data_IF_322979919163
#
_entry.id   IF_322979919163
#
_cell.length_a   1.000
_cell.length_b   1.000
_cell.length_c   1.000
_cell.angle_alpha   90.00
_cell.angle_beta   90.00
_cell.angle_gamma   90.00
#
_symmetry.space_group_name_H-M   'P 1'
#
loop_
_entity.id
_entity.type
_entity.pdbx_description
1 polymer ?
#
# COMPACT_ATOMS: atom_id res chain seq x y z
N UNK A 1 29.19 -14.70 -24.76
CA UNK A 1 28.29 -15.14 -24.15
C UNK A 1 26.95 -13.90 -23.93
N UNK A 2 26.27 -14.23 -25.13
CA UNK A 2 24.61 -13.17 -25.21
C UNK A 2 24.03 -14.22 -24.11
N UNK A 3 23.78 -13.20 -22.84
CA UNK A 3 22.45 -13.20 -22.33
C UNK A 3 21.12 -12.68 -22.92
N UNK A 4 20.76 -13.97 -23.30
CA UNK A 4 18.99 -13.79 -23.84
C UNK A 4 18.15 -12.92 -23.01
N UNK A 5 18.47 -11.84 -22.53
CA UNK A 5 16.62 -11.12 -21.83
C UNK A 5 15.39 -11.82 -22.15
N UNK A 6 15.04 -13.03 -21.86
CA UNK A 6 13.88 -13.43 -21.98
C UNK A 6 12.87 -11.87 -21.21
N UNK A 7 12.39 -11.42 -22.27
CA UNK A 7 10.87 -10.30 -22.02
C UNK A 7 10.04 -10.95 -21.40
N UNK A 8 10.16 -11.58 -20.04
CA UNK A 8 8.85 -11.99 -19.19
C UNK A 8 7.94 -11.21 -19.31
N UNK A 9 7.19 -10.99 -20.17
CA UNK A 9 5.84 -11.04 -20.48
C UNK A 9 5.06 -10.66 -18.84
N UNK A 10 5.13 -9.81 -17.98
CA UNK A 10 4.42 -9.90 -16.87
C UNK A 10 3.01 -9.50 -17.22
N UNK A 11 2.15 -11.12 -16.91
CA UNK A 11 0.82 -10.96 -17.32
C UNK A 11 -0.13 -9.88 -16.25
N UNK A 12 -0.17 -8.74 -16.43
CA UNK A 12 -1.25 -8.30 -16.12
C UNK A 12 -2.55 -9.43 -15.53
N UNK A 13 -2.56 -9.21 -14.30
CA UNK A 13 -3.98 -9.81 -13.63
C UNK A 13 -4.82 -8.77 -13.01
N UNK A 14 -6.30 -8.75 -14.05
CA UNK A 14 -7.05 -7.72 -13.94
C UNK A 14 -7.62 -7.87 -12.55
N UNK A 15 -8.01 -6.37 -11.70
CA UNK A 15 -7.78 -5.69 -10.74
C UNK A 15 -9.48 -5.86 -10.08
N UNK A 16 -10.22 -6.13 -9.38
CA UNK A 16 -11.46 -6.03 -8.84
C UNK A 16 -11.93 -4.54 -8.73
N UNK A 17 -10.56 -3.93 -8.27
CA UNK A 17 -10.77 -1.99 -7.94
C UNK A 17 -10.77 -1.31 -9.58
N UNK A 18 -10.16 -1.85 -10.18
CA UNK A 18 -10.56 -0.77 -11.58
C UNK A 18 -12.16 -0.36 -11.60
N UNK A 19 -12.99 -1.67 -11.64
CA UNK A 19 -14.08 -0.62 -11.92
C UNK A 19 -14.78 0.26 -11.02
N UNK A 20 -14.23 0.09 -9.96
CA UNK A 20 -14.88 1.04 -8.96
C UNK A 20 -14.36 2.67 -8.80
N UNK A 21 -12.80 2.29 -9.57
CA UNK A 21 -12.15 3.76 -10.26
C UNK A 21 -12.19 4.05 -11.25
N UNK A 22 -13.08 3.55 -12.12
CA UNK A 22 -13.74 4.11 -13.30
C UNK A 22 -15.07 4.69 -13.24
N UNK A 23 -15.88 4.15 -12.10
CA UNK A 23 -16.73 4.84 -11.64
C UNK A 23 -16.89 6.01 -10.98
N UNK A 24 -15.83 6.15 -10.39
CA UNK A 24 -15.13 7.52 -9.53
C UNK A 24 -15.53 8.70 -10.72
N UNK A 25 -16.14 9.45 -10.14
CA UNK A 25 -16.76 11.00 -10.62
C UNK A 25 -16.29 12.10 -10.39
N UNK A 26 -15.28 13.05 -10.95
CA UNK A 26 -14.66 14.00 -10.71
C UNK A 26 -15.71 15.09 -9.92
N UNK A 27 -15.49 15.94 -8.84
CA UNK A 27 -14.40 16.46 -8.75
C UNK A 27 -12.91 15.77 -7.51
N UNK A 28 -13.33 14.66 -6.77
CA UNK A 28 -13.01 14.71 -5.94
C UNK A 28 -11.90 13.79 -6.87
N UNK A 29 -10.62 13.76 -5.91
CA UNK A 29 -9.12 13.11 -6.49
C UNK A 29 -9.18 11.51 -5.49
N UNK A 30 -8.91 10.98 -6.29
CA UNK A 30 -9.46 8.84 -5.58
C UNK A 30 -7.90 8.96 -5.56
N UNK A 31 -7.51 8.26 -4.00
CA UNK A 31 -6.46 8.36 -3.83
C UNK A 31 -6.13 6.57 -3.40
N UNK A 32 -5.25 5.98 -4.01
CA UNK A 32 -4.67 4.51 -3.79
C UNK A 32 -4.16 4.69 -2.94
N UNK A 33 -4.05 3.79 -2.12
CA UNK A 33 -2.93 3.77 -1.14
C UNK A 33 -3.11 1.80 -0.28
N UNK A 34 -1.89 1.14 -0.41
CA UNK A 34 -2.03 -0.22 -0.16
C UNK A 34 -0.10 -0.27 0.27
N UNK A 35 0.34 -1.59 0.62
CA UNK A 35 1.55 -2.23 0.58
C UNK A 35 2.72 -1.59 -0.80
N UNK A 36 3.85 -1.56 -0.12
CA UNK A 36 4.64 -1.39 -1.71
C UNK A 36 5.00 -2.95 -2.56
N UNK A 37 4.73 -2.59 -3.85
CA UNK A 37 4.41 -3.87 -4.31
C UNK A 37 3.48 -4.28 -4.91
N UNK A 38 1.88 -3.94 -4.54
CA UNK A 38 0.73 -4.14 -4.50
C UNK A 38 0.47 -4.14 -6.29
N UNK A 39 0.89 -3.42 -6.84
CA UNK A 39 0.68 -2.98 -8.23
C UNK A 39 -0.04 -1.71 -8.41
N UNK A 40 -0.11 -0.59 -7.98
CA UNK A 40 -0.72 0.46 -7.74
C UNK A 40 -0.71 1.63 -8.60
N UNK A 41 1.20 1.65 -9.33
CA UNK A 41 1.28 2.34 -10.54
C UNK A 41 1.00 1.47 -11.59
N UNK A 42 0.70 0.47 -11.79
CA UNK A 42 0.72 -0.41 -12.72
C UNK A 42 -1.04 -0.83 -12.99
N UNK A 43 -1.91 -0.52 -11.67
CA UNK A 43 -3.30 -0.49 -11.78
C UNK A 43 -3.60 0.77 -13.01
N UNK A 44 -2.78 1.51 -12.38
CA UNK A 44 -3.22 3.03 -13.65
C UNK A 44 -3.12 2.96 -14.42
N UNK A 45 -1.70 2.25 -14.86
CA UNK A 45 -1.31 1.79 -16.17
C UNK A 45 -1.55 1.27 -17.32
N UNK A 46 -2.47 0.42 -17.05
CA UNK A 46 -3.31 -0.47 -17.73
C UNK A 46 -4.53 0.09 -17.23
N UNK A 47 -5.23 0.70 -16.71
CA UNK A 47 -6.76 1.44 -16.39
C UNK A 47 -6.57 2.71 -17.60
N UNK A 48 -5.58 3.30 -17.79
CA UNK A 48 -5.60 4.79 -18.78
C UNK A 48 -4.58 4.53 -19.68
N UNK A 49 -4.38 3.33 -20.35
CA UNK A 49 -3.25 2.82 -21.52
C UNK A 49 -3.57 3.52 -22.97
N UNK A 50 -4.79 3.60 -23.15
CA UNK A 50 -5.46 4.36 -24.28
C UNK A 50 -6.04 5.78 -23.95
N UNK A 51 -5.50 6.21 -22.83
CA UNK A 51 -6.34 7.90 -22.87
C UNK A 51 -5.17 8.83 -22.74
N UNK A 52 -5.46 9.81 -23.04
CA UNK A 52 -3.99 11.19 -22.46
C UNK A 52 -4.21 11.75 -21.19
N UNK A 53 -3.35 11.11 -21.00
CA UNK A 53 -2.84 11.02 -19.38
C UNK A 53 -1.78 12.30 -18.94
N UNK A 54 -1.74 13.00 -17.99
CA UNK A 54 -0.86 13.60 -17.67
C UNK A 54 -0.27 12.94 -16.34
N UNK A 55 0.52 12.58 -16.38
CA UNK A 55 1.56 11.84 -15.11
C UNK A 55 2.60 12.42 -14.73
N UNK A 56 2.55 12.50 -13.14
CA UNK A 56 3.65 13.09 -12.26
C UNK A 56 4.03 11.94 -11.42
N UNK A 57 5.44 11.75 -10.99
CA UNK A 57 6.19 11.15 -10.05
C UNK A 57 7.10 11.68 -8.94
N UNK A 58 6.17 11.43 -7.69
CA UNK A 58 7.14 11.98 -6.22
C UNK A 58 8.55 11.43 -6.58
N UNK A 59 9.04 10.33 -7.23
CA UNK A 59 9.88 10.15 -7.35
C UNK A 59 11.21 11.00 -8.33
N UNK A 60 10.59 11.68 -8.89
CA UNK A 60 11.10 12.52 -9.87
C UNK A 60 11.23 13.99 -9.95
N UNK A 61 12.69 14.71 -9.22
CA UNK A 61 12.76 15.99 -8.45
C UNK A 61 11.87 17.18 -9.37
N UNK A 62 12.07 16.90 -10.95
CA UNK A 62 11.33 17.86 -11.56
C UNK A 62 9.50 17.82 -11.71
N UNK A 63 9.05 16.57 -11.55
CA UNK A 63 7.77 16.36 -11.34
C UNK A 63 7.69 17.33 -9.76
N UNK A 64 8.46 16.90 -8.89
CA UNK A 64 7.61 17.87 -7.49
C UNK A 64 8.15 19.33 -7.42
N UNK A 65 8.96 19.62 -8.18
CA UNK A 65 8.79 21.23 -8.74
C UNK A 65 7.86 21.65 -9.35
N UNK A 66 7.33 20.99 -10.41
CA UNK A 66 6.11 21.39 -10.99
C UNK A 66 4.82 21.43 -10.16
N UNK A 67 4.72 20.28 -9.18
CA UNK A 67 4.04 20.00 -8.36
C UNK A 67 3.59 21.07 -7.19
N UNK A 68 4.44 22.52 -7.20
CA UNK A 68 4.14 23.56 -6.14
C UNK A 68 3.25 24.30 -6.21
N UNK A 69 2.64 24.15 -7.54
CA UNK A 69 1.46 25.08 -8.23
C UNK A 69 1.10 26.51 -7.15
N UNK A 70 1.78 26.51 -7.60
CA UNK A 70 2.12 28.19 -6.54
C UNK A 70 1.19 29.57 -7.14
N UNK A 71 0.28 29.28 -8.05
CA UNK A 71 -0.75 30.20 -8.31
C UNK A 71 -1.92 29.16 -8.95
N UNK A 72 -3.17 30.30 -8.69
CA UNK A 72 -4.62 29.82 -9.12
C UNK A 72 -4.28 29.36 -10.58
N UNK A 73 -3.34 30.28 -11.55
CA UNK A 73 -3.64 30.24 -12.76
C UNK A 73 -2.67 28.21 -13.11
N UNK A 74 -1.80 28.62 -11.95
CA UNK A 74 -0.60 27.02 -12.88
C UNK A 74 -1.43 25.64 -12.74
N UNK A 75 -2.49 25.95 -11.83
CA UNK A 75 -3.21 24.44 -11.02
C UNK A 75 -4.70 24.89 -12.46
N UNK A 76 -5.15 25.79 -12.78
CA UNK A 76 -6.13 26.03 -13.87
C UNK A 76 -5.31 25.55 -15.05
N UNK A 77 -4.44 25.93 -15.24
CA UNK A 77 -3.43 25.38 -16.73
C UNK A 77 -3.25 23.82 -16.62
N UNK A 78 -2.85 23.47 -15.46
CA UNK A 78 -2.30 22.21 -15.05
C UNK A 78 -3.95 20.63 -15.66
N UNK A 79 -5.15 21.46 -15.15
CA UNK A 79 -6.45 20.62 -15.09
C UNK A 79 -6.80 20.54 -16.04
N UNK A 80 -6.83 22.37 -16.74
CA UNK A 80 -7.45 22.41 -18.50
C UNK A 80 -6.93 21.33 -19.77
N UNK A 81 -5.18 21.12 -19.42
CA UNK A 81 -4.71 20.42 -20.39
C UNK A 81 -4.86 18.91 -20.42
N UNK A 82 -5.84 18.15 -19.77
CA UNK A 82 -5.97 17.14 -19.82
C UNK A 82 -6.93 16.05 -19.06
N UNK A 83 -8.04 15.02 -19.76
CA UNK A 83 -8.70 14.28 -18.83
C UNK A 83 -8.53 13.89 -17.55
N UNK A 84 -7.13 12.81 -17.75
CA UNK A 84 -6.94 12.18 -16.82
C UNK A 84 -5.09 12.93 -15.96
N UNK A 85 -5.19 13.15 -15.13
CA UNK A 85 -3.96 13.40 -14.14
C UNK A 85 -3.54 12.59 -13.14
N UNK A 86 -2.18 11.69 -12.98
CA UNK A 86 -1.87 10.82 -12.31
C UNK A 86 -0.81 11.33 -11.46
N UNK A 87 -0.91 11.63 -9.81
CA UNK A 87 0.41 11.97 -9.62
C UNK A 87 0.60 10.44 -8.30
N UNK A 88 2.04 10.00 -8.94
CA UNK A 88 2.29 8.92 -8.23
C UNK A 88 3.55 9.22 -7.73
N UNK A 89 3.48 8.24 -6.01
CA UNK A 89 4.23 8.32 -4.61
C UNK A 89 4.25 9.45 -4.31
N UNK A 90 2.86 9.99 -4.20
CA UNK A 90 2.76 11.46 -3.86
C UNK A 90 3.22 11.64 -2.17
N UNK A 91 3.71 10.86 -1.62
CA UNK A 91 3.94 10.69 -0.16
C UNK A 91 5.03 11.97 -0.24
N UNK A 92 6.20 11.40 -1.25
CA UNK A 92 7.53 12.22 -1.89
C UNK A 92 7.56 13.40 -1.86
N UNK A 93 6.37 14.55 -2.54
CA UNK A 93 6.01 15.64 -2.91
C UNK A 93 5.77 16.63 -1.36
N UNK A 94 6.29 17.12 -1.38
CA UNK A 94 6.12 19.08 -0.35
C UNK A 94 4.89 18.84 -0.27
N UNK A 95 4.19 19.01 0.56
CA UNK A 95 3.43 19.74 1.34
C UNK A 95 1.65 19.81 -0.02
N UNK A 96 2.12 17.81 -0.64
CA UNK A 96 0.82 17.02 -1.43
C UNK A 96 -0.30 17.42 -0.49
N UNK A 97 -0.90 17.67 0.85
CA UNK A 97 -2.23 17.69 1.12
C UNK A 97 -2.50 19.20 0.30
N UNK A 98 -1.55 20.58 0.50
CA UNK A 98 -2.44 21.29 0.22
C UNK A 98 -2.35 21.22 -1.14
N UNK A 99 -1.62 20.77 -2.29
CA UNK A 99 -1.41 20.79 -3.93
C UNK A 99 -2.91 20.09 -3.70
N UNK A 100 -3.29 18.79 -3.16
CA UNK A 100 -4.42 17.86 -3.16
C UNK A 100 -5.52 19.05 -3.24
N UNK A 101 -5.84 19.99 -2.31
CA UNK A 101 -6.89 20.38 -1.54
C UNK A 101 -7.17 21.37 -2.84
N UNK A 102 -6.02 22.48 -3.26
CA UNK A 102 -6.17 23.40 -4.44
C UNK A 102 -6.37 22.70 -6.03
N UNK A 103 -6.25 21.35 -6.24
CA UNK A 103 -5.96 20.71 -7.33
C UNK A 103 -7.79 20.31 -7.47
N UNK A 104 -8.29 20.35 -5.98
CA UNK A 104 -9.91 19.77 -6.21
C UNK A 104 -10.33 20.80 -6.31
N UNK A 105 -9.83 21.89 -5.17
CA UNK A 105 -11.12 23.07 -5.07
C UNK A 105 -11.05 24.21 -6.53
N UNK A 106 -10.35 23.57 -7.35
CA UNK A 106 -9.70 24.52 -8.75
C UNK A 106 -10.87 23.46 -9.62
N UNK A 107 -10.49 22.01 -9.34
CA UNK A 107 -11.42 21.22 -10.27
C UNK A 107 -12.83 21.42 -10.18
N UNK A 108 -13.44 21.42 -9.13
CA UNK A 108 -14.92 22.01 -8.73
C UNK A 108 -15.60 23.46 -9.65
N UNK A 109 -14.68 24.14 -10.18
CA UNK A 109 -15.18 25.75 -10.86
C UNK A 109 -15.14 24.69 -12.01
N UNK A 110 -14.86 23.88 -12.74
CA UNK A 110 -14.23 23.50 -14.18
C UNK A 110 -15.87 23.09 -14.65
N UNK A 111 -15.91 23.53 -16.14
CA UNK A 111 -17.11 22.92 -16.73
C UNK A 111 -16.65 21.44 -17.05
N UNK A 112 -15.44 21.00 -17.32
CA UNK A 112 -15.33 19.42 -17.80
C UNK A 112 -13.95 19.41 -16.67
N UNK A 113 -14.41 18.94 -15.56
CA UNK A 113 -13.89 18.62 -14.52
C UNK A 113 -12.33 17.20 -15.39
N UNK A 114 -11.04 17.46 -14.32
CA UNK A 114 -10.43 16.13 -14.89
C UNK A 114 -9.83 15.02 -13.69
N UNK A 115 -10.02 13.84 -13.88
CA UNK A 115 -10.11 12.50 -13.31
C UNK A 115 -8.45 12.83 -12.73
N UNK A 116 -8.61 12.92 -11.43
CA UNK A 116 -7.40 12.91 -10.39
C UNK A 116 -7.24 11.47 -9.33
N UNK A 117 -5.90 10.83 -10.02
CA UNK A 117 -5.70 9.51 -9.60
C UNK A 117 -4.06 10.07 -8.62
N UNK A 118 -4.27 9.42 -7.35
CA UNK A 118 -3.02 9.51 -6.50
C UNK A 118 -2.65 8.58 -5.97
N UNK A 119 -1.27 7.88 -6.30
CA UNK A 119 -1.12 6.64 -5.47
C UNK A 119 -0.25 7.46 -4.55
N UNK A 120 -0.13 5.99 -3.29
CA UNK A 120 1.03 6.59 -2.26
C UNK A 120 0.84 5.34 -1.75
N UNK A 121 2.20 4.68 -1.14
CA UNK A 121 2.50 4.19 0.19
C UNK A 121 1.76 4.47 1.78
N UNK A 122 1.95 3.24 2.48
CA UNK A 122 1.02 4.66 3.81
C UNK A 122 1.48 5.69 4.39
N UNK A 123 2.68 5.75 4.04
CA UNK A 123 3.64 6.83 4.37
C UNK A 123 2.67 8.20 3.83
N UNK A 124 1.37 8.10 2.60
CA UNK A 124 0.63 9.09 2.23
C UNK A 124 -0.34 9.51 3.56
N UNK A 125 -0.70 8.09 3.97
CA UNK A 125 -1.83 8.27 5.06
C UNK A 125 -1.14 8.82 6.15
N UNK A 126 0.00 8.88 6.78
CA UNK A 126 1.03 9.30 7.79
C UNK A 126 0.99 10.52 7.73
N UNK A 127 0.83 11.29 6.31
CA UNK A 127 1.81 12.56 6.68
C UNK A 127 0.24 13.23 6.93
N UNK A 128 0.47 13.84 8.53
CA UNK A 128 -0.78 14.54 9.38
C UNK A 128 -1.79 15.74 8.15
N UNK A 129 -0.73 16.52 7.16
CA UNK A 129 -1.34 17.16 6.48
C UNK A 129 -2.24 16.98 5.24
N UNK A 130 -2.29 15.77 4.79
CA UNK A 130 -3.54 14.86 3.97
C UNK A 130 -4.61 15.38 4.86
N UNK A 131 -4.90 14.15 5.69
CA UNK A 131 -5.96 14.30 6.79
C UNK A 131 -6.83 15.48 6.64
N UNK A 132 -5.94 16.65 7.19
CA UNK A 132 -6.77 17.84 7.36
C UNK A 132 -7.03 18.77 6.69
N UNK A 133 -5.93 18.57 5.63
CA UNK A 133 -6.32 19.60 4.02
C UNK A 133 -6.98 19.25 3.61
N UNK A 134 -7.17 18.08 3.43
CA UNK A 134 -7.76 17.45 2.25
C UNK A 134 -9.48 16.48 2.16
N UNK A 135 -10.23 17.11 3.66
CA UNK A 135 -11.07 16.26 4.02
C UNK A 135 -12.39 16.67 3.27
N UNK A 136 -12.84 15.72 3.02
CA UNK A 136 -14.46 15.66 2.08
C UNK A 136 -13.82 15.39 0.72
N UNK A 137 -12.83 15.93 0.24
CA UNK A 137 -12.08 16.33 -1.21
C UNK A 137 -11.56 15.17 -1.71
N UNK A 138 -11.26 13.56 -0.97
CA UNK A 138 -10.27 12.71 -1.41
C UNK A 138 -11.58 11.22 -0.92
N UNK A 139 -11.31 10.39 -2.21
CA UNK A 139 -12.12 8.87 -1.94
C UNK A 139 -10.94 7.92 -2.15
N UNK A 140 -10.92 7.51 -0.95
CA UNK A 140 -9.79 6.41 -0.33
C UNK A 140 -10.30 5.06 -0.87
N UNK A 141 -9.01 4.51 -1.55
CA UNK A 141 -9.13 3.24 -2.48
C UNK A 141 -8.19 2.40 -1.78
N UNK A 142 -8.05 1.53 -1.21
CA UNK A 142 -7.24 0.67 -1.15
C UNK A 142 -6.49 -0.37 -1.73
N UNK A 143 -5.55 -0.56 -2.10
CA UNK A 143 -4.98 -1.74 -2.94
C UNK A 143 -4.20 -3.08 -2.44
N UNK A 144 -4.94 -4.24 -2.00
CA UNK A 144 -4.43 -5.54 -1.13
C UNK A 144 -3.32 -5.89 -2.31
N UNK A 145 -2.88 -7.27 -2.06
CA UNK A 145 -2.18 -7.92 -3.03
C UNK A 145 -3.21 -8.59 -3.35
N UNK A 146 -3.19 -9.60 -4.56
CA UNK A 146 -3.90 -10.07 -5.58
C UNK A 146 -4.42 -11.38 -4.60
N UNK A 147 -6.00 -11.09 -4.67
CA UNK A 147 -7.33 -12.47 -4.03
C UNK A 147 -7.23 -13.52 -4.95
N UNK A 148 -7.75 -14.70 -4.19
CA UNK A 148 -7.84 -15.68 -4.89
C UNK A 148 -9.05 -15.49 -6.28
N UNK A 149 -9.78 -14.86 -5.73
CA UNK A 149 -10.96 -14.28 -6.66
C UNK A 149 -10.08 -13.54 -8.39
N UNK A 150 -9.08 -12.56 -7.97
CA UNK A 150 -8.55 -12.03 -9.43
C UNK A 150 -8.03 -13.15 -10.34
N UNK A 151 -7.13 -13.73 -9.28
CA UNK A 151 -6.10 -15.32 -10.11
C UNK A 151 -7.12 -15.91 -10.56
N UNK A 152 -8.26 -16.71 -9.90
CA UNK A 152 -9.43 -17.06 -10.35
C UNK A 152 -9.72 -16.71 -11.72
N UNK A 153 -10.20 -15.16 -11.67
CA UNK A 153 -10.59 -14.91 -13.03
C UNK A 153 -9.77 -14.81 -14.31
N UNK A 154 -8.62 -14.68 -13.95
CA UNK A 154 -7.28 -14.22 -15.08
C UNK A 154 -7.22 -15.78 -15.25
N UNK A 155 -6.42 -17.11 -14.26
CA UNK A 155 -5.86 -18.10 -15.21
C UNK A 155 -6.43 -19.25 -14.68
N UNK A 156 -7.96 -19.12 -14.14
CA UNK A 156 -8.92 -19.95 -14.12
C UNK A 156 -9.38 -20.59 -12.69
N UNK A 157 -10.49 -20.82 -12.59
CA UNK A 157 -10.29 -21.83 -10.69
C UNK A 157 -9.89 -22.97 -10.58
N UNK A 158 -9.89 -24.04 -11.63
CA UNK A 158 -9.35 -25.03 -11.35
C UNK A 158 -8.02 -24.76 -11.05
N UNK A 159 -7.17 -23.93 -11.82
CA UNK A 159 -5.47 -24.02 -11.51
C UNK A 159 -5.83 -23.35 -9.89
N UNK A 160 -6.35 -22.21 -10.02
CA UNK A 160 -5.84 -21.62 -8.69
C UNK A 160 -6.07 -22.78 -7.37
N UNK A 161 -7.58 -23.56 -7.68
CA UNK A 161 -8.26 -24.05 -6.16
C UNK A 161 -6.41 -25.32 -6.44
N UNK A 162 -5.80 -25.72 -7.42
CA UNK A 162 -4.51 -26.50 -7.24
C UNK A 162 -3.52 -26.06 -6.72
N UNK A 163 -3.15 -24.62 -7.06
CA UNK A 163 -2.06 -24.05 -6.50
C UNK A 163 -1.87 -23.63 -5.28
N UNK A 164 -3.54 -24.00 -4.43
CA UNK A 164 -3.87 -23.28 -3.20
C UNK A 164 -2.73 -23.40 -1.95
N UNK A 165 -2.25 -24.38 -2.36
CA UNK A 165 -1.35 -24.41 -1.13
C UNK A 165 0.48 -23.89 -1.24
N UNK A 166 0.52 -23.39 -2.41
CA UNK A 166 1.73 -22.57 -3.05
C UNK A 166 1.09 -21.44 -2.21
N UNK A 167 0.42 -20.86 -2.83
CA UNK A 167 -0.28 -19.71 -2.44
C UNK A 167 -0.19 -19.16 -0.86
N UNK A 168 -0.76 -20.55 -0.03
CA UNK A 168 -0.33 -20.28 1.06
C UNK A 168 0.80 -19.86 2.08
N UNK A 169 1.67 -20.58 0.78
CA UNK A 169 3.25 -20.52 1.20
C UNK A 169 3.87 -19.32 0.88
N UNK A 170 3.41 -18.71 -0.75
CA UNK A 170 4.40 -17.74 -0.88
C UNK A 170 3.41 -16.73 -1.09
N UNK A 171 2.04 -16.18 -0.45
CA UNK A 171 1.44 -15.28 -0.39
C UNK A 171 0.59 -14.89 -1.69
N UNK A 172 0.75 -13.57 -2.27
CA UNK A 172 -0.30 -12.89 -3.17
C UNK A 172 0.21 -11.72 -3.68
N UNK A 173 1.57 -11.31 -3.53
CA UNK A 173 2.23 -10.53 -4.09
C UNK A 173 2.15 -10.58 -5.72
N UNK A 174 1.71 -9.32 -6.71
CA UNK A 174 1.81 -9.96 -8.15
C UNK A 174 3.09 -10.60 -8.43
N UNK A 175 3.90 -10.12 -8.35
CA UNK A 175 5.40 -10.19 -8.40
C UNK A 175 5.66 -11.62 -8.28
N UNK A 176 5.18 -11.88 -7.08
CA UNK A 176 5.81 -13.35 -6.79
C UNK A 176 4.39 -14.40 -7.47
N UNK A 177 3.66 -14.27 -7.49
CA UNK A 177 2.37 -14.78 -8.15
C UNK A 177 3.28 -14.77 -9.83
N UNK A 178 3.58 -13.73 -10.14
CA UNK A 178 4.13 -14.13 -11.80
C UNK A 178 5.22 -14.74 -11.96
N UNK A 179 5.96 -14.66 -10.97
CA UNK A 179 7.73 -15.45 -10.81
C UNK A 179 7.56 -16.51 -9.66
N UNK A 180 6.79 -17.83 -10.00
CA UNK A 180 6.85 -18.36 -9.01
C UNK A 180 8.48 -19.62 -8.42
N UNK A 181 9.07 -19.19 -9.64
CA UNK A 181 10.72 -19.70 -9.47
C UNK A 181 11.18 -18.87 -8.57
N UNK A 182 10.98 -17.62 -8.47
CA UNK A 182 11.60 -16.45 -7.70
C UNK A 182 11.10 -15.85 -6.28
N UNK A 183 10.40 -16.65 -6.16
CA UNK A 183 9.22 -16.32 -4.61
C UNK A 183 9.80 -16.11 -3.86
N UNK A 184 10.53 -17.22 -2.91
CA UNK A 184 11.13 -17.10 -1.72
C UNK A 184 11.87 -15.94 -1.66
N UNK A 185 13.17 -15.75 -3.31
CA UNK A 185 14.24 -14.99 -3.29
C UNK A 185 13.35 -13.02 -3.22
N UNK A 186 12.50 -13.08 -4.16
CA UNK A 186 11.60 -12.07 -4.16
C UNK A 186 10.80 -11.54 -2.33
N UNK A 187 10.55 -12.52 -1.91
CA UNK A 187 9.96 -12.04 -0.60
C UNK A 187 10.98 -11.91 0.71
N UNK A 188 12.11 -12.54 0.38
CA UNK A 188 13.38 -12.39 1.18
C UNK A 188 13.41 -10.95 0.86
N UNK A 189 14.28 -10.64 -0.30
CA UNK A 189 14.24 -8.91 -0.53
C UNK A 189 13.38 -7.72 0.03
N UNK A 190 12.13 -8.41 -0.03
CA UNK A 190 10.60 -7.84 0.22
C UNK A 190 10.97 -7.00 1.71
N UNK A 191 10.99 -8.11 2.32
CA UNK A 191 11.21 -7.94 3.73
C UNK A 191 12.66 -7.20 4.20
N UNK A 192 13.74 -7.66 3.85
CA UNK A 192 15.30 -7.03 4.01
C UNK A 192 15.47 -5.48 3.68
N UNK A 193 14.78 -5.30 2.58
CA UNK A 193 15.16 -3.91 2.13
C UNK A 193 13.34 -3.27 2.18
N UNK A 194 12.47 -3.27 1.90
CA UNK A 194 11.39 -2.45 1.97
C UNK A 194 10.95 -2.72 3.31
N UNK A 195 10.67 -3.78 4.31
CA UNK A 195 9.78 -3.41 5.35
C UNK A 195 10.59 -2.95 6.77
N UNK A 196 11.85 -3.15 6.33
CA UNK A 196 12.67 -3.18 7.59
C UNK A 196 13.44 -1.45 7.65
N UNK A 197 14.45 -1.40 6.50
CA UNK A 197 14.69 -0.09 5.75
C UNK A 197 13.75 0.83 5.53
N UNK A 198 12.82 0.59 5.10
CA UNK A 198 11.74 1.52 4.97
C UNK A 198 10.82 2.38 6.04
N UNK A 199 10.74 0.70 7.05
CA UNK A 199 10.25 1.39 8.18
C UNK A 199 10.78 2.11 9.28
N UNK A 200 11.96 1.91 9.54
CA UNK A 200 13.21 2.24 10.26
C UNK A 200 13.41 3.99 9.86
N UNK A 201 13.69 3.96 8.47
CA UNK A 201 13.54 5.31 7.84
C UNK A 201 12.49 6.11 7.96
N UNK A 202 11.05 5.72 7.83
CA UNK A 202 9.84 6.60 8.35
C UNK A 202 9.35 6.94 9.83
N UNK A 203 10.03 5.97 10.50
CA UNK A 203 9.12 5.85 12.05
C UNK A 203 10.30 6.48 12.92
N UNK A 204 11.76 6.85 12.09
CA UNK A 204 12.51 6.52 13.55
C UNK A 204 12.70 5.78 14.06
N UNK A 205 13.09 4.73 13.72
CA UNK A 205 12.96 3.76 14.69
C UNK A 205 14.76 3.79 15.53
N UNK A 206 14.36 3.65 16.75
CA UNK A 206 15.30 3.97 17.29
C UNK A 206 16.35 2.79 17.29
N UNK A 207 15.60 1.56 17.40
CA UNK A 207 16.13 0.46 18.51
C UNK A 207 15.63 -0.50 16.81
N UNK A 208 16.36 -1.01 16.18
CA UNK A 208 16.17 -2.03 15.05
C UNK A 208 15.66 -3.43 15.32
N UNK A 209 17.19 -4.08 15.92
CA UNK A 209 16.86 -5.13 16.74
C UNK A 209 15.60 -5.94 17.50
N UNK A 210 15.56 -4.97 18.46
CA UNK A 210 13.99 -5.18 19.19
C UNK A 210 12.73 -5.06 18.43
N UNK A 211 12.65 -4.45 17.17
CA UNK A 211 11.50 -4.11 16.35
C UNK A 211 11.42 -5.69 15.03
N UNK A 212 12.62 -5.85 14.91
CA UNK A 212 12.88 -7.41 14.16
C UNK A 212 12.21 -8.33 15.30
N UNK A 213 12.67 -8.16 16.42
CA UNK A 213 12.29 -9.18 17.21
C UNK A 213 11.01 -9.18 17.46
N UNK A 214 10.32 -7.99 17.42
CA UNK A 214 8.73 -8.14 17.36
C UNK A 214 8.28 -8.46 16.35
N UNK A 215 8.44 -8.68 15.56
CA UNK A 215 7.69 -8.46 13.77
C UNK A 215 8.37 -10.42 13.79
N UNK A 216 9.04 -10.42 14.05
CA UNK A 216 9.15 -12.43 14.29
C UNK A 216 8.60 -12.96 15.17
N UNK A 217 8.13 -12.10 16.45
CA UNK A 217 7.53 -12.99 17.12
C UNK A 217 5.79 -13.08 16.83
N UNK A 218 5.55 -11.54 16.37
CA UNK A 218 4.38 -11.71 15.73
C UNK A 218 4.10 -12.79 14.58
N UNK A 219 5.14 -13.14 13.59
CA UNK A 219 5.17 -13.71 12.93
C UNK A 219 4.91 -15.16 13.35
N UNK A 220 5.85 -15.79 14.66
CA UNK A 220 5.53 -17.29 14.94
C UNK A 220 4.49 -17.19 15.50
N UNK A 221 3.73 -16.40 16.13
CA UNK A 221 2.54 -16.50 16.77
C UNK A 221 1.24 -15.53 16.56
N UNK A 222 1.39 -15.84 15.35
CA UNK A 222 -0.15 -15.70 14.52
C UNK A 222 -1.21 -16.35 14.48
N UNK A 223 -2.41 -15.38 14.92
CA UNK A 223 -4.14 -15.60 15.50
C UNK A 223 -3.87 -15.97 16.25
N UNK A 224 -2.66 -16.03 17.42
CA UNK A 224 -2.67 -16.46 18.75
C UNK A 224 -3.22 -15.10 19.23
N UNK A 225 -3.66 -15.11 20.82
CA UNK A 225 -4.49 -13.63 21.32
C UNK A 225 -2.49 -13.48 22.17
N UNK A 226 -2.79 -11.85 22.25
CA UNK A 226 -1.48 -11.24 22.58
C UNK A 226 -1.91 -9.78 23.11
N UNK A 227 -1.25 -9.44 24.38
CA UNK A 227 -1.24 -7.96 24.67
C UNK A 227 0.20 -7.59 24.44
N UNK A 228 -0.19 -6.08 24.33
CA UNK A 228 1.06 -5.36 24.24
C UNK A 228 1.96 -5.47 25.32
N UNK A 229 1.27 -5.90 26.76
CA UNK A 229 2.31 -5.83 28.10
C UNK A 229 3.18 -7.50 27.61
N UNK A 230 2.53 -8.45 27.41
CA UNK A 230 3.42 -9.89 26.91
C UNK A 230 4.10 -9.22 26.14
N UNK A 231 4.07 -9.09 24.47
CA UNK A 231 4.97 -8.30 23.64
C UNK A 231 6.16 -7.81 24.26
N UNK A 232 5.68 -6.76 24.67
CA UNK A 232 6.88 -5.68 25.85
C UNK A 232 7.75 -6.60 26.46
N UNK A 233 7.75 -7.24 27.24
CA UNK A 233 8.24 -8.55 27.60
C UNK A 233 9.43 -9.55 27.22
N UNK A 234 8.52 -9.51 26.46
CA UNK A 234 9.12 -10.60 25.49
C UNK A 234 10.26 -10.31 24.56
N UNK A 235 10.32 -8.81 24.14
CA UNK A 235 11.18 -8.23 23.06
C UNK A 235 12.13 -7.33 23.89
N UNK A 236 11.74 -7.30 25.46
CA UNK A 236 12.39 -6.04 25.61
C UNK A 236 12.18 -4.52 25.54
N UNK A 237 10.87 -4.38 25.04
CA UNK A 237 10.47 -3.14 24.91
C UNK A 237 9.81 -2.76 25.56
N UNK A 238 9.46 -1.19 25.94
CA UNK A 238 7.85 -0.52 26.53
C UNK A 238 7.01 -0.64 26.08
N UNK A 239 5.72 -1.19 26.70
CA UNK A 239 4.48 -1.13 26.07
C UNK A 239 4.44 0.33 25.08
N UNK A 240 4.18 0.96 25.31
CA UNK A 240 3.77 1.77 24.58
C UNK A 240 5.15 1.98 22.49
N UNK A 241 5.83 1.58 22.89
CA UNK A 241 6.77 1.61 22.12
C UNK A 241 6.03 0.16 21.09
N UNK A 242 6.21 -0.72 21.62
CA UNK A 242 5.32 -1.80 20.82
C UNK A 242 4.01 -1.61 20.19
N UNK A 243 3.54 -0.75 21.18
CA UNK A 243 1.85 -0.31 20.49
C UNK A 243 2.57 0.41 19.71
N UNK A 244 3.13 1.09 19.42
CA UNK A 244 3.72 2.39 18.16
C UNK A 244 4.05 1.35 17.29
N UNK A 245 4.69 0.25 17.77
CA UNK A 245 5.38 -0.47 16.34
C UNK A 245 4.28 -1.22 15.63
N UNK A 246 3.17 -2.02 16.27
CA UNK A 246 2.34 -2.40 15.98
C UNK A 246 1.25 -1.30 15.28
N UNK A 247 0.86 -0.57 15.69
CA UNK A 247 0.02 0.89 14.83
C UNK A 247 0.98 0.75 13.39
N UNK A 248 2.37 1.08 13.53
CA UNK A 248 3.16 1.39 12.16
C UNK A 248 3.19 0.25 11.23
N UNK A 249 3.57 -1.01 11.40
CA UNK A 249 2.88 -2.13 10.68
C UNK A 249 1.74 -2.44 10.05
N UNK A 250 0.35 -1.45 10.86
CA UNK A 250 -0.71 -2.05 10.87
C UNK A 250 -0.46 -0.69 9.20
N UNK A 251 -0.16 0.37 10.09
CA UNK A 251 -0.69 1.16 8.67
C UNK A 251 0.43 1.75 7.33
N UNK A 252 1.30 0.62 7.62
CA UNK A 252 2.18 -0.09 6.54
C UNK A 252 1.81 -1.24 5.53
N UNK A 253 0.51 -1.66 6.21
CA UNK A 253 -0.20 -2.94 5.41
C UNK A 253 0.27 -4.12 5.44
N UNK A 254 1.53 -4.29 6.85
CA UNK A 254 2.07 -5.50 6.96
C UNK A 254 1.14 -6.58 8.19
N UNK A 255 0.59 -6.19 8.83
CA UNK A 255 -0.31 -6.71 9.85
C UNK A 255 -1.46 -6.00 9.52
N UNK A 256 -2.54 -6.82 10.54
CA UNK A 256 -3.95 -6.23 10.77
C UNK A 256 -4.27 -6.68 12.17
N UNK A 257 -4.80 -5.84 12.64
CA UNK A 257 -4.89 -5.53 14.71
C UNK A 257 -6.24 -6.03 14.46
N UNK A 258 -6.73 -7.35 15.02
CA UNK A 258 -8.15 -7.94 15.10
C UNK A 258 -8.36 -7.85 16.55
N UNK A 259 -9.24 -6.55 17.32
CA UNK A 259 -9.20 -6.56 18.53
C UNK A 259 -10.11 -7.82 19.01
N UNK A 260 -10.63 -7.97 20.42
CA UNK A 260 -11.62 -9.46 20.74
C UNK A 260 -12.55 -8.53 20.57
N UNK A 261 -14.01 -9.25 20.31
CA UNK A 261 -15.24 -9.24 20.33
C UNK A 261 -15.75 -9.15 21.85
N UNK A 262 -16.35 -7.80 21.89
CA UNK A 262 -17.11 -7.54 23.23
C UNK A 262 -18.39 -6.78 22.91
N UNK A 263 -19.61 -7.18 23.80
CA UNK A 263 -20.66 -6.53 23.69
C UNK A 263 -20.45 -5.21 23.95
N UNK A 264 -19.49 -4.89 25.11
CA UNK A 264 -18.82 -3.98 25.63
C UNK A 264 -18.12 -3.19 25.14
N UNK A 265 -17.71 -2.07 24.17
CA UNK A 265 -16.82 -1.63 23.33
C UNK A 265 -15.43 -1.09 24.38
N UNK A 266 -15.42 -0.53 25.26
CA UNK A 266 -14.89 0.06 26.59
C UNK A 266 -13.98 -1.77 26.94
N UNK A 267 -14.77 -2.79 27.26
CA UNK A 267 -14.13 -4.02 27.41
C UNK A 267 -13.37 -4.65 26.49
N UNK A 268 -13.66 -4.51 24.92
CA UNK A 268 -12.42 -5.11 23.78
C UNK A 268 -11.49 -4.29 23.95
N UNK A 269 -11.38 -2.80 24.57
CA UNK A 269 -9.75 -2.46 24.33
C UNK A 269 -9.19 -2.68 25.16
N UNK A 270 -9.29 -3.33 26.54
CA UNK A 270 -8.97 -4.20 27.71
C UNK A 270 -8.62 -5.80 27.33
N UNK A 271 -8.89 -6.34 26.55
CA UNK A 271 -8.66 -7.73 25.95
C UNK A 271 -7.67 -7.70 25.04
N UNK A 272 -7.20 -9.51 25.26
CA UNK A 272 -6.27 -9.52 24.18
C UNK A 272 -6.89 -9.18 22.95
N UNK A 273 -5.65 -9.12 21.42
CA UNK A 273 -6.27 -9.26 20.07
C UNK A 273 -5.31 -10.24 19.62
N UNK A 274 -5.99 -10.30 18.50
CA UNK A 274 -4.89 -11.24 17.62
C UNK A 274 -4.46 -10.50 16.32
N UNK A 275 -3.09 -10.74 15.61
CA UNK A 275 -2.62 -9.82 14.98
C UNK A 275 -2.13 -10.82 13.57
N UNK A 276 -2.80 -10.58 12.67
CA UNK A 276 -2.50 -11.40 11.37
C UNK A 276 -1.58 -10.56 10.45
N UNK A 277 -0.43 -11.49 9.62
CA UNK A 277 -0.18 -10.54 8.27
C UNK A 277 -0.92 -10.65 7.01
N UNK A 278 -1.09 -9.74 6.63
CA UNK A 278 -1.63 -9.73 5.57
C UNK A 278 -1.39 -10.08 4.26
N UNK A 279 0.04 -11.03 4.52
CA UNK A 279 -0.16 -11.96 2.94
C UNK A 279 0.96 -12.81 4.20
N UNK A 280 0.93 -14.02 3.78
CA UNK A 280 1.58 -14.98 4.50
C UNK A 280 3.02 -15.70 3.59
N UNK A 281 3.11 -15.01 2.28
CA UNK A 281 4.37 -14.88 2.05
C UNK A 281 5.66 -13.91 2.68
N UNK A 282 4.91 -12.71 3.02
CA UNK A 282 5.77 -11.81 3.89
C UNK A 282 5.69 -12.61 5.31
N UNK A 283 4.50 -13.62 6.22
CA UNK A 283 4.81 -13.83 7.46
C UNK A 283 6.17 -14.90 7.65
N UNK A 284 5.92 -16.05 5.96
CA UNK A 284 6.98 -17.11 5.87
C UNK A 284 8.13 -16.39 5.79
N UNK A 285 8.41 -15.18 5.07
CA UNK A 285 9.73 -14.67 4.55
C UNK A 285 10.61 -14.55 6.31
N UNK A 286 9.40 -13.66 6.71
CA UNK A 286 9.74 -12.97 8.10
C UNK A 286 10.55 -14.10 9.31
N UNK A 287 10.00 -14.99 9.09
CA UNK A 287 10.38 -16.41 9.74
C UNK A 287 11.49 -17.43 9.24
N UNK A 288 11.80 -16.88 7.67
CA UNK A 288 12.28 -17.82 6.66
C UNK A 288 12.15 -19.16 6.97
N UNK A 289 11.28 -19.11 6.55
CA UNK A 289 10.63 -20.97 6.32
C UNK A 289 9.23 -20.71 5.67
N UNK A 290 9.76 -21.56 4.18
CA UNK A 290 8.77 -22.00 3.06
C UNK A 290 8.45 -23.38 3.03
N UNK A 291 8.58 -23.84 4.00
CA UNK A 291 7.54 -25.54 4.13
C UNK A 291 6.00 -25.32 4.34
#
# INVERSE_FOLDING_TARGET
>A
IFIVLKNFDMTYIKRTIEEDLMRQTPPKAVVIYGARRTGKTTVLRELLKDEDVVWYSGDEPDDREMLRLNSAADVKALLTRTRFLVIDEAQRIPDIGLTLKRLVDMNETLKEPTAIFVTGSSALTLAAGVKESAMGRLVNRQLWPLSLRELAQSRGKGKTIQNLGWHMVYGLFPEVCNKPEEAADTLTDYVDSLLFKDLFALAGVRMPLPFENLVKHLALNIGSEVSFDGLAREVGLARNTVEQYVRLLEECFIVKVCPSYSRNPGNALKKGRKIYFCDTGIRNAVIKNFD
#
